data_IF_279441329619
#
_entry.id   IF_279441329619
#
_cell.length_a   1.000
_cell.length_b   1.000
_cell.length_c   1.000
_cell.angle_alpha   90.00
_cell.angle_beta   90.00
_cell.angle_gamma   90.00
#
_symmetry.space_group_name_H-M   'P 1'
#
loop_
_entity.id
_entity.type
_entity.pdbx_description
1 polymer ?
#
# COMPACT_ATOMS: atom_id res chain seq x y z
N UNK A 1 -30.01 9.82 3.88
CA UNK A 1 -29.14 9.41 5.53
C UNK A 1 -28.40 8.51 4.98
N UNK A 2 -26.80 8.77 5.30
CA UNK A 2 -25.91 7.77 5.52
C UNK A 2 -25.82 7.20 6.68
N UNK A 3 -25.98 5.57 7.08
CA UNK A 3 -25.92 4.93 8.27
C UNK A 3 -24.66 5.06 8.50
N UNK A 4 -24.76 5.20 10.38
CA UNK A 4 -23.54 5.23 10.76
C UNK A 4 -22.69 3.94 10.49
N UNK A 5 -21.43 3.86 9.49
CA UNK A 5 -20.91 3.03 9.24
C UNK A 5 -20.04 2.82 9.84
N UNK A 6 -19.95 1.72 11.20
CA UNK A 6 -19.07 1.21 11.97
C UNK A 6 -17.86 0.82 11.67
N UNK A 7 -16.34 1.05 12.03
CA UNK A 7 -15.15 0.68 12.00
C UNK A 7 -15.37 -0.15 11.20
N UNK A 8 -15.48 -1.44 11.58
CA UNK A 8 -15.81 -2.74 11.12
C UNK A 8 -16.35 -2.64 10.11
N UNK A 9 -17.16 -2.31 9.99
CA UNK A 9 -18.03 -2.72 8.56
C UNK A 9 -17.26 -2.24 7.40
N UNK A 10 -16.84 -0.79 7.78
CA UNK A 10 -15.86 0.03 6.80
C UNK A 10 -14.31 -0.84 6.41
N UNK A 11 -13.86 -1.70 7.37
CA UNK A 11 -12.98 -2.13 6.73
C UNK A 11 -12.69 -3.19 5.79
N UNK A 12 -14.21 -4.18 6.44
CA UNK A 12 -14.70 -5.07 5.88
C UNK A 12 -14.74 -5.13 4.27
N UNK A 13 -15.52 -3.93 3.96
CA UNK A 13 -15.71 -3.09 2.60
C UNK A 13 -14.67 -3.05 2.03
N UNK A 14 -13.64 -2.27 2.51
CA UNK A 14 -12.23 -1.63 1.44
C UNK A 14 -11.74 -2.97 1.60
N UNK A 15 -11.19 -3.66 2.28
CA UNK A 15 -10.96 -5.27 2.10
C UNK A 15 -11.03 -6.41 1.06
N UNK A 16 -12.98 -6.08 1.32
CA UNK A 16 -13.15 -6.69 -0.27
C UNK A 16 -12.98 -6.11 -1.11
N UNK A 17 -13.05 -4.98 -1.11
CA UNK A 17 -12.43 -3.90 -2.55
C UNK A 17 -11.13 -4.04 -3.24
N UNK A 18 -10.50 -3.54 -1.93
CA UNK A 18 -8.83 -4.06 -2.15
C UNK A 18 -8.55 -5.61 -2.78
N UNK A 19 -9.11 -6.94 -2.42
CA UNK A 19 -8.76 -7.78 -2.82
C UNK A 19 -9.55 -8.28 -4.07
N UNK A 20 -10.47 -7.75 -4.62
CA UNK A 20 -11.09 -7.45 -5.90
C UNK A 20 -10.06 -7.01 -7.12
N UNK A 21 -9.13 -6.15 -6.54
CA UNK A 21 -8.60 -5.72 -7.52
C UNK A 21 -7.42 -7.01 -8.42
N UNK A 22 -7.67 -7.24 -9.87
CA UNK A 22 -6.76 -8.20 -10.60
C UNK A 22 -5.11 -8.02 -10.06
N UNK A 23 -4.65 -9.13 -10.08
CA UNK A 23 -2.86 -9.53 -9.64
C UNK A 23 -1.81 -8.32 -10.36
N UNK A 24 -2.08 -8.45 -11.92
CA UNK A 24 -1.05 -7.45 -12.37
C UNK A 24 -1.72 -5.90 -12.28
N UNK A 25 -2.81 -5.50 -12.16
CA UNK A 25 -3.24 -4.13 -11.91
C UNK A 25 -2.54 -4.06 -10.30
N UNK A 26 -2.69 -4.45 -9.81
CA UNK A 26 -2.41 -4.61 -8.51
C UNK A 26 -0.81 -4.57 -8.09
N UNK A 27 -0.20 -5.21 -8.86
CA UNK A 27 1.80 -4.82 -9.00
C UNK A 27 2.36 -4.11 -9.37
N UNK A 28 1.66 -3.48 -10.83
CA UNK A 28 1.85 -2.58 -11.52
C UNK A 28 1.73 -0.86 -9.95
N UNK A 29 0.74 -0.91 -9.99
CA UNK A 29 0.07 0.24 -9.20
C UNK A 29 1.53 0.17 -7.74
N UNK A 30 1.11 -1.12 -7.53
CA UNK A 30 2.37 -0.99 -6.31
C UNK A 30 4.16 -1.23 -6.30
N UNK A 31 4.55 -0.99 -7.75
CA UNK A 31 5.73 -1.08 -8.28
C UNK A 31 5.77 0.80 -8.38
N UNK A 32 4.87 1.60 -8.99
CA UNK A 32 4.62 2.93 -9.40
C UNK A 32 4.83 3.50 -8.26
N UNK A 33 3.99 3.27 -7.14
CA UNK A 33 3.71 3.57 -5.98
C UNK A 33 5.31 3.75 -4.84
N UNK A 34 6.04 2.86 -5.07
CA UNK A 34 7.02 2.70 -4.48
C UNK A 34 7.93 3.66 -5.48
N UNK A 35 8.04 3.63 -7.05
CA UNK A 35 8.93 4.22 -7.08
C UNK A 35 8.58 6.03 -6.94
N UNK A 36 7.79 5.95 -6.77
CA UNK A 36 6.94 7.21 -6.44
C UNK A 36 8.02 8.23 -5.28
N UNK A 37 7.59 7.03 -4.16
CA UNK A 37 8.45 6.73 -2.59
C UNK A 37 9.90 7.45 -2.60
N UNK A 38 10.16 6.75 -3.85
CA UNK A 38 11.73 6.64 -3.90
C UNK A 38 12.13 8.14 -4.20
N UNK A 39 11.86 8.80 -4.48
CA UNK A 39 11.61 10.31 -5.16
C UNK A 39 11.47 11.54 -4.19
N UNK A 40 11.00 10.74 -3.03
CA UNK A 40 10.10 12.00 -2.19
C UNK A 40 11.61 12.33 -1.30
N UNK A 41 11.21 13.66 -0.86
CA UNK A 41 12.58 14.27 -0.03
C UNK A 41 12.97 13.33 1.18
N UNK A 42 11.23 12.88 1.50
CA UNK A 42 11.57 12.24 3.17
C UNK A 42 11.88 10.63 2.91
N UNK A 43 11.51 10.16 1.63
CA UNK A 43 12.45 8.64 1.55
C UNK A 43 14.40 9.48 1.69
N UNK A 44 14.69 10.56 0.75
CA UNK A 44 15.89 10.77 0.45
C UNK A 44 16.80 11.03 1.99
N UNK A 45 15.94 11.77 2.90
CA UNK A 45 16.57 12.01 4.07
C UNK A 45 16.63 10.99 5.13
N UNK A 46 15.74 10.37 5.00
CA UNK A 46 15.28 8.90 5.83
C UNK A 46 16.66 8.47 6.15
N UNK A 47 17.42 8.27 7.20
CA UNK A 47 18.82 7.43 7.60
C UNK A 47 18.42 5.90 7.89
N UNK A 48 17.17 5.53 8.39
CA UNK A 48 16.15 4.41 8.78
C UNK A 48 14.68 4.57 8.37
N UNK A 49 14.59 3.36 7.51
CA UNK A 49 12.57 3.26 7.11
C UNK A 49 11.88 2.19 8.10
N UNK A 50 10.92 2.55 8.51
CA UNK A 50 10.59 1.25 8.83
C UNK A 50 9.17 0.78 7.99
N UNK A 51 9.58 -0.43 7.64
CA UNK A 51 8.34 -1.17 6.62
C UNK A 51 7.81 -2.67 7.38
N UNK A 52 6.61 -2.80 6.46
CA UNK A 52 5.91 -3.68 7.11
C UNK A 52 5.97 -4.81 5.75
N UNK A 53 6.05 -6.24 5.83
CA UNK A 53 5.66 -7.35 5.14
C UNK A 53 4.35 -7.12 4.47
N UNK A 54 4.22 -7.09 3.23
CA UNK A 54 2.52 -6.94 2.59
C UNK A 54 2.01 -7.94 2.48
N UNK A 55 0.71 -7.88 2.59
CA UNK A 55 -0.50 -9.44 2.81
C UNK A 55 -1.76 -8.85 2.01
N UNK A 56 -2.50 -9.85 2.11
CA UNK A 56 -4.09 -9.17 1.37
C UNK A 56 -4.29 -8.25 -0.05
N UNK A 57 -3.34 -8.56 -0.94
CA UNK A 57 -3.19 -7.46 -1.74
C UNK A 57 -2.94 -5.85 -1.01
N UNK A 58 -2.17 -6.10 0.08
CA UNK A 58 -1.49 -4.09 0.18
C UNK A 58 -0.78 -4.06 -0.87
N UNK A 59 -0.53 -2.49 -0.95
CA UNK A 59 0.83 -2.02 -1.89
C UNK A 59 2.40 -3.18 -1.51
N UNK A 60 2.42 -4.17 -2.91
CA UNK A 60 3.91 -4.44 -2.53
C UNK A 60 4.99 -3.61 -1.81
N UNK A 61 5.62 -3.62 -0.94
CA UNK A 61 6.90 -2.71 -0.74
C UNK A 61 8.26 -3.29 -0.64
N UNK A 62 7.99 -4.70 -1.61
CA UNK A 62 9.12 -5.35 -1.87
C UNK A 62 10.38 -4.62 -2.46
N UNK A 63 10.21 -4.20 -3.41
CA UNK A 63 10.77 -2.74 -3.99
C UNK A 63 11.90 -1.75 -3.61
N UNK A 64 11.20 -1.35 -2.17
CA UNK A 64 11.81 -0.60 -1.32
C UNK A 64 12.81 -1.28 -0.27
N UNK A 65 12.80 -2.75 -0.44
CA UNK A 65 13.90 -3.31 0.45
C UNK A 65 15.18 -3.48 -0.25
N UNK A 66 16.26 -3.01 0.80
CA UNK A 66 17.64 -2.56 0.44
C UNK A 66 17.58 -1.53 -1.18
N UNK A 67 16.97 -0.46 -1.17
CA UNK A 67 17.08 0.75 -2.28
C UNK A 67 17.80 1.96 -0.59
N UNK A 68 18.83 2.55 -1.25
CA UNK A 68 19.32 3.64 -0.24
C UNK A 68 18.64 4.68 0.30
#
# INVERSE_FOLDING_TARGET
>A
MQEPTTKSTLRGQLLKERQALPTDQWHRLSLELCQQLLKTELWQQSPRVLAYISFRQEPDLSSLFGQP
#
